data_IF_797024878506
#
_entry.id   IF_797024878506
#
_cell.length_a   1.000
_cell.length_b   1.000
_cell.length_c   1.000
_cell.angle_alpha   90.00
_cell.angle_beta   90.00
_cell.angle_gamma   90.00
#
_symmetry.space_group_name_H-M   'P 1'
#
loop_
_entity.id
_entity.type
_entity.pdbx_description
1 polymer ?
#
# COMPACT_ATOMS: atom_id res chain seq x y z
N UNK A 1 -8.25 3.36 41.32
CA UNK A 1 -9.33 3.81 40.52
C UNK A 1 -10.15 4.94 41.51
N UNK A 2 -9.69 5.93 41.78
CA UNK A 2 -10.55 7.36 42.01
C UNK A 2 -12.27 6.74 42.85
N UNK A 3 -12.34 6.12 43.18
CA UNK A 3 -13.52 6.30 44.04
C UNK A 3 -14.64 7.32 43.92
N UNK A 4 -16.08 7.49 42.90
CA UNK A 4 -16.46 8.53 42.35
C UNK A 4 -17.51 9.20 43.89
N UNK A 5 -17.30 10.10 44.39
CA UNK A 5 -17.29 10.20 45.80
C UNK A 5 -18.92 11.34 45.10
N UNK A 6 -19.74 11.19 45.32
CA UNK A 6 -21.08 12.21 45.40
C UNK A 6 -21.65 13.02 46.01
N UNK A 7 -21.42 14.18 45.23
CA UNK A 7 -21.39 15.48 45.90
C UNK A 7 -22.88 15.82 46.48
N UNK A 8 -22.73 15.79 48.09
CA UNK A 8 -23.96 15.99 49.06
C UNK A 8 -24.39 17.56 49.35
N UNK A 9 -25.38 18.00 49.22
CA UNK A 9 -26.01 19.86 49.50
C UNK A 9 -27.32 19.61 50.61
N UNK A 10 -26.95 20.78 51.84
CA UNK A 10 -28.09 20.76 52.40
C UNK A 10 -28.11 21.82 52.25
N UNK A 11 -29.65 22.23 51.52
CA UNK A 11 -30.89 22.75 52.01
C UNK A 11 -31.43 22.84 52.90
N UNK A 12 -31.29 24.28 54.13
CA UNK A 12 -31.48 24.16 55.21
C UNK A 12 -32.20 25.98 55.87
N UNK A 13 -32.59 25.66 56.60
CA UNK A 13 -32.96 26.78 57.89
C UNK A 13 -31.64 27.40 58.55
N UNK A 14 -31.20 28.18 58.86
CA UNK A 14 -30.15 28.64 59.64
C UNK A 14 -30.61 28.62 61.34
N UNK A 15 -31.91 28.49 61.38
CA UNK A 15 -32.65 27.77 62.49
C UNK A 15 -32.90 26.79 63.02
N UNK A 16 -32.73 25.24 62.08
CA UNK A 16 -32.95 23.76 61.98
C UNK A 16 -30.93 23.85 61.95
N UNK A 17 -30.05 24.21 62.25
CA UNK A 17 -28.60 23.82 61.92
C UNK A 17 -28.65 22.84 62.77
N UNK A 18 -28.96 22.97 64.14
CA UNK A 18 -28.40 21.72 65.18
C UNK A 18 -29.18 20.41 64.73
N UNK A 19 -30.44 20.64 63.91
CA UNK A 19 -30.90 19.32 63.46
C UNK A 19 -29.89 18.86 62.23
N UNK A 20 -29.17 20.01 61.15
CA UNK A 20 -28.56 19.77 60.17
C UNK A 20 -27.39 18.68 60.69
N UNK A 21 -26.71 19.49 61.74
CA UNK A 21 -25.57 19.08 62.25
C UNK A 21 -25.90 17.71 62.68
N UNK A 22 -26.71 17.15 63.24
CA UNK A 22 -27.12 16.20 64.15
C UNK A 22 -27.37 15.00 62.80
N UNK A 23 -28.17 15.02 61.64
CA UNK A 23 -27.87 14.55 60.27
C UNK A 23 -26.36 13.87 59.72
N UNK A 24 -25.43 15.33 59.94
CA UNK A 24 -24.54 15.41 59.26
C UNK A 24 -23.49 14.10 59.66
N UNK A 25 -24.15 14.07 61.73
CA UNK A 25 -23.07 13.29 62.09
C UNK A 25 -23.61 11.27 61.57
N UNK A 26 -24.77 11.37 61.44
CA UNK A 26 -25.49 10.29 60.93
C UNK A 26 -24.62 9.41 59.94
N UNK A 27 -24.53 10.51 58.87
CA UNK A 27 -24.05 10.62 57.46
C UNK A 27 -22.38 10.03 57.15
N UNK A 28 -21.84 10.17 58.86
CA UNK A 28 -20.43 10.34 59.08
C UNK A 28 -19.71 9.18 57.89
N UNK A 29 -20.61 7.51 58.43
CA UNK A 29 -19.65 6.78 57.19
C UNK A 29 -20.04 6.89 56.07
N UNK A 30 -20.49 7.00 55.63
CA UNK A 30 -20.82 7.58 54.35
C UNK A 30 -19.83 8.15 53.21
N UNK A 31 -19.62 9.52 54.49
CA UNK A 31 -18.45 10.14 54.13
C UNK A 31 -17.07 9.25 54.36
N UNK A 32 -16.96 8.80 55.46
CA UNK A 32 -15.38 8.10 55.71
C UNK A 32 -15.26 6.96 54.50
N UNK A 33 -16.59 6.35 54.24
CA UNK A 33 -16.38 5.63 52.98
C UNK A 33 -15.98 6.02 51.36
N UNK A 34 -16.18 7.80 51.31
CA UNK A 34 -15.64 8.54 50.25
C UNK A 34 -16.95 8.35 49.22
N UNK A 35 -18.33 7.70 49.88
CA UNK A 35 -19.19 7.70 48.63
C UNK A 35 -19.89 8.71 48.76
N UNK A 36 -19.95 9.64 49.72
CA UNK A 36 -20.69 11.15 49.83
C UNK A 36 -18.96 11.94 50.03
N UNK A 37 -19.23 12.95 49.42
CA UNK A 37 -18.69 14.19 50.01
C UNK A 37 -20.03 15.51 50.69
N UNK A 38 -20.04 15.47 51.73
CA UNK A 38 -20.95 17.05 51.96
C UNK A 38 -20.22 17.97 51.99
N UNK A 39 -20.92 19.00 51.78
CA UNK A 39 -20.64 20.49 51.53
C UNK A 39 -21.84 21.22 52.10
N UNK A 40 -21.66 22.67 53.34
CA UNK A 40 -22.66 23.08 53.68
C UNK A 40 -21.99 24.82 53.83
N UNK A 41 -22.85 25.82 54.20
CA UNK A 41 -22.55 26.91 53.79
C UNK A 41 -21.23 27.13 54.95
N UNK A 42 -21.54 26.75 56.13
CA UNK A 42 -20.31 26.94 57.79
C UNK A 42 -19.06 26.86 56.86
N UNK A 43 -18.84 26.19 55.70
CA UNK A 43 -17.49 25.62 54.85
C UNK A 43 -17.14 26.97 54.22
N UNK A 44 -17.75 28.38 54.12
CA UNK A 44 -17.16 29.23 52.93
C UNK A 44 -16.16 29.89 54.45
N UNK A 45 -15.01 30.15 53.59
CA UNK A 45 -13.85 31.18 54.05
C UNK A 45 -14.17 32.32 53.92
N UNK A 46 -13.56 32.86 55.64
CA UNK A 46 -13.78 34.55 55.18
C UNK A 46 -13.21 35.25 54.00
N UNK A 47 -14.13 36.45 53.23
CA UNK A 47 -13.78 36.46 52.18
C UNK A 47 -14.26 35.84 50.90
N UNK A 48 -14.79 34.83 50.90
CA UNK A 48 -15.56 34.63 49.97
C UNK A 48 -16.89 35.24 49.57
N UNK A 49 -17.58 35.12 48.15
CA UNK A 49 -19.08 35.56 48.33
C UNK A 49 -20.45 34.26 48.45
N UNK A 50 -21.20 34.99 49.31
CA UNK A 50 -21.73 33.56 50.19
C UNK A 50 -23.06 32.86 48.93
N UNK A 51 -23.38 34.06 48.00
CA UNK A 51 -24.56 33.89 47.18
C UNK A 51 -23.90 32.57 46.11
N UNK A 52 -22.66 33.37 45.67
CA UNK A 52 -22.19 32.40 44.66
C UNK A 52 -21.56 30.69 45.00
N UNK A 53 -20.77 30.97 46.00
CA UNK A 53 -20.60 29.46 46.75
C UNK A 53 -21.48 28.47 47.15
N UNK A 54 -23.02 28.80 47.23
CA UNK A 54 -24.56 28.19 47.19
C UNK A 54 -24.58 27.86 46.24
N UNK A 55 -24.83 28.48 45.13
CA UNK A 55 -25.52 28.47 44.21
C UNK A 55 -24.33 27.66 43.13
N UNK A 56 -23.22 27.21 43.23
CA UNK A 56 -22.02 26.51 42.60
C UNK A 56 -22.17 24.92 43.34
N UNK A 57 -22.33 25.09 44.66
CA UNK A 57 -22.50 23.75 45.02
C UNK A 57 -24.07 23.15 45.03
N UNK A 58 -25.01 24.12 45.02
CA UNK A 58 -26.08 23.81 44.18
C UNK A 58 -26.14 22.86 42.70
N UNK A 59 -25.88 23.66 42.09
CA UNK A 59 -25.36 23.03 40.47
C UNK A 59 -24.82 22.11 40.15
N UNK A 60 -23.43 21.90 41.16
CA UNK A 60 -22.79 20.56 41.24
C UNK A 60 -22.93 19.11 42.07
N UNK A 61 -24.07 19.62 42.62
CA UNK A 61 -24.48 18.77 43.77
C UNK A 61 -25.42 17.06 43.13
N UNK A 62 -24.96 16.21 43.52
CA UNK A 62 -25.28 15.14 42.76
C UNK A 62 -26.43 14.85 43.82
N UNK A 63 -26.63 14.83 45.38
CA UNK A 63 -27.70 14.44 45.35
C UNK A 63 -28.23 16.20 46.67
N UNK A 64 -29.35 16.27 46.53
CA UNK A 64 -29.54 17.54 47.41
C UNK A 64 -30.46 17.20 48.65
N UNK A 65 -30.47 17.61 49.52
CA UNK A 65 -31.17 16.94 50.92
C UNK A 65 -32.08 18.57 51.03
N UNK A 66 -33.33 18.56 51.07
CA UNK A 66 -34.22 19.61 51.26
C UNK A 66 -34.57 19.72 52.83
N UNK A 67 -34.32 20.52 53.99
CA UNK A 67 -34.46 19.85 55.07
C UNK A 67 -35.50 20.71 56.03
N UNK A 68 -36.64 19.96 55.68
CA UNK A 68 -38.13 20.90 55.51
C UNK A 68 -38.50 21.07 57.17
N UNK A 69 -38.79 22.22 57.16
CA UNK A 69 -39.31 22.75 58.45
C UNK A 69 -40.48 23.98 57.78
N UNK A 70 -41.11 24.65 59.27
CA UNK A 70 -41.81 25.90 58.98
C UNK A 70 -40.87 26.86 58.59
N UNK A 71 -39.85 26.80 59.38
CA UNK A 71 -38.89 28.16 59.11
C UNK A 71 -37.87 27.93 57.70
N UNK A 72 -37.65 26.73 57.16
CA UNK A 72 -37.21 26.65 55.63
C UNK A 72 -38.42 27.02 54.57
N UNK A 73 -39.49 26.20 55.05
CA UNK A 73 -40.66 27.10 54.13
C UNK A 73 -41.02 28.74 54.23
N UNK A 74 -40.54 29.52 55.38
CA UNK A 74 -41.07 30.70 55.43
C UNK A 74 -39.91 31.47 54.71
N UNK A 75 -38.83 31.23 54.80
CA UNK A 75 -37.87 31.83 54.15
C UNK A 75 -38.16 32.12 53.03
N UNK A 76 -38.64 33.61 52.20
CA UNK A 76 -38.40 33.91 51.06
C UNK A 76 -37.71 34.24 50.03
N UNK A 77 -36.49 33.89 50.00
CA UNK A 77 -35.40 34.04 49.36
C UNK A 77 -35.23 32.34 48.63
N UNK A 78 -35.24 31.10 49.69
CA UNK A 78 -34.79 29.85 49.62
C UNK A 78 -36.09 29.30 48.83
N UNK A 79 -37.05 29.98 48.81
CA UNK A 79 -38.42 29.14 48.16
C UNK A 79 -38.56 29.45 46.70
N UNK A 80 -37.68 30.67 46.19
CA UNK A 80 -37.87 31.35 44.97
C UNK A 80 -36.71 30.76 43.87
N UNK A 81 -35.60 30.73 44.42
CA UNK A 81 -34.89 30.62 43.51
C UNK A 81 -33.88 28.87 44.04
N UNK A 82 -33.60 28.62 45.27
CA UNK A 82 -33.23 27.40 45.59
C UNK A 82 -33.90 26.23 45.14
N UNK A 83 -35.21 25.85 45.57
CA UNK A 83 -35.64 24.82 45.91
C UNK A 83 -35.94 24.57 44.19
N UNK A 84 -36.71 25.64 43.56
CA UNK A 84 -36.82 25.47 41.64
C UNK A 84 -35.48 25.11 41.55
N UNK A 85 -34.65 25.38 41.10
CA UNK A 85 -33.44 24.91 40.71
C UNK A 85 -33.08 23.94 41.23
N UNK A 86 -33.30 23.26 42.23
CA UNK A 86 -32.98 21.85 42.63
C UNK A 86 -34.04 20.67 41.78
N UNK A 87 -35.38 21.08 42.33
CA UNK A 87 -36.46 20.26 41.28
C UNK A 87 -36.25 20.65 39.54
N UNK A 88 -35.56 21.95 39.41
CA UNK A 88 -34.98 21.78 37.51
C UNK A 88 -33.75 20.64 37.17
N UNK A 89 -33.03 20.40 38.02
CA UNK A 89 -31.82 20.05 38.03
C UNK A 89 -32.42 18.16 38.29
N UNK A 90 -33.42 18.37 39.39
CA UNK A 90 -34.39 16.79 39.59
C UNK A 90 -34.88 16.26 38.41
N UNK A 91 -35.77 16.81 37.33
CA UNK A 91 -36.65 16.68 36.69
C UNK A 91 -35.56 16.25 35.49
N UNK A 92 -34.44 17.06 35.59
CA UNK A 92 -33.20 16.57 34.15
C UNK A 92 -32.00 15.62 34.32
N UNK A 93 -32.64 15.17 35.68
CA UNK A 93 -32.08 13.59 35.86
C UNK A 93 -30.58 14.57 36.15
N UNK A 94 -29.91 15.50 36.63
CA UNK A 94 -28.97 16.24 36.78
C UNK A 94 -28.79 16.13 38.59
N UNK A 95 -29.71 16.13 38.97
CA UNK A 95 -29.56 15.86 40.70
C UNK A 95 -30.44 15.05 41.30
N UNK A 96 -30.27 14.28 42.10
CA UNK A 96 -31.04 13.51 43.32
C UNK A 96 -31.75 14.82 44.63
N UNK A 97 -33.16 14.91 44.15
CA UNK A 97 -33.62 15.87 45.73
C UNK A 97 -34.56 14.70 46.38
N UNK A 98 -34.04 14.90 47.91
CA UNK A 98 -34.53 14.57 48.81
C UNK A 98 -35.22 15.51 49.65
N UNK A 99 -36.53 15.67 50.12
CA UNK A 99 -37.01 15.82 51.43
C UNK A 99 -36.63 15.31 52.68
N UNK A 100 -36.31 16.10 53.83
CA UNK A 100 -36.20 15.56 54.95
C UNK A 100 -36.99 16.30 55.56
N UNK A 101 -37.98 15.70 56.39
CA UNK A 101 -39.07 16.65 56.88
C UNK A 101 -38.54 16.37 58.77
N UNK A 102 -37.83 17.62 58.93
CA UNK A 102 -37.39 17.50 60.41
C UNK A 102 -38.65 18.16 61.36
N UNK A 103 -39.41 19.25 61.42
CA UNK A 103 -40.12 19.54 61.96
C UNK A 103 -42.02 19.02 61.26
N UNK A 104 -42.73 19.55 62.12
CA UNK A 104 -44.32 19.14 61.54
C UNK A 104 -44.76 20.47 60.60
N UNK A 105 -45.02 20.06 59.74
CA UNK A 105 -45.36 21.65 58.28
C UNK A 105 -46.35 21.31 57.71
N UNK A 106 -47.41 22.01 57.16
CA UNK A 106 -48.21 21.47 55.69
C UNK A 106 -46.91 21.93 54.09
N UNK A 107 -46.78 20.68 54.05
CA UNK A 107 -45.86 21.36 52.66
C UNK A 107 -46.31 20.20 50.84
N UNK A 108 -48.28 19.85 51.50
CA UNK A 108 -48.67 19.31 50.13
C UNK A 108 -48.43 20.07 49.11
N UNK A 109 -48.52 21.54 48.87
CA UNK A 109 -48.52 22.49 48.10
C UNK A 109 -46.99 22.61 47.15
N UNK A 110 -45.93 21.95 47.81
CA UNK A 110 -44.98 22.25 47.60
C UNK A 110 -44.28 21.87 45.92
N UNK A 111 -43.59 22.49 45.18
CA UNK A 111 -43.25 21.78 44.16
C UNK A 111 -42.06 20.12 44.36
N UNK A 112 -41.77 20.09 45.43
CA UNK A 112 -41.03 18.97 45.75
C UNK A 112 -42.00 17.44 46.61
N UNK A 113 -43.45 18.14 46.78
CA UNK A 113 -43.99 17.41 47.23
C UNK A 113 -44.60 16.00 46.81
N UNK A 114 -44.29 16.00 45.40
CA UNK A 114 -44.49 14.39 44.36
C UNK A 114 -43.18 13.37 44.93
N UNK A 115 -42.55 13.82 45.39
CA UNK A 115 -41.12 13.26 45.65
C UNK A 115 -41.19 12.45 47.17
N UNK A 116 -40.43 11.50 46.90
CA UNK A 116 -40.52 10.25 48.38
C UNK A 116 -39.42 11.38 49.38
N UNK A 117 -40.31 11.26 50.64
CA UNK A 117 -39.20 12.08 51.81
C UNK A 117 -39.47 11.31 52.45
N UNK A 118 -38.01 11.49 53.50
CA UNK A 118 -37.48 10.72 54.33
C UNK A 118 -37.80 12.10 55.54
N UNK A 119 -37.87 11.02 56.96
CA UNK A 119 -37.70 9.75 56.91
C UNK A 119 -39.00 8.52 56.92
N UNK A 120 -38.80 7.59 56.96
CA UNK A 120 -40.27 6.73 56.25
C UNK A 120 -41.34 7.40 56.49
N UNK A 121 -42.49 7.40 55.85
CA UNK A 121 -43.98 7.69 55.91
C UNK A 121 -44.12 9.54 56.42
N UNK A 122 -42.61 10.46 55.65
CA UNK A 122 -42.70 11.48 56.12
C UNK A 122 -42.80 12.24 57.43
N UNK A 123 -42.54 10.74 58.55
CA UNK A 123 -42.46 11.02 59.51
C UNK A 123 -41.20 12.37 60.01
N UNK A 124 -42.19 13.50 60.55
CA UNK A 124 -41.02 14.30 60.97
C UNK A 124 -39.56 14.15 61.88
N UNK A 125 -39.05 13.99 61.78
CA UNK A 125 -37.46 14.12 63.10
C UNK A 125 -37.78 14.31 64.34
N UNK A 126 -38.24 15.00 64.90
CA UNK A 126 -38.59 16.34 65.80
C UNK A 126 -39.85 15.50 66.75
N UNK A 127 -40.97 14.49 65.83
CA UNK A 127 -42.10 13.61 66.65
C UNK A 127 -41.37 12.52 66.63
N UNK A 128 -40.26 12.47 66.49
CA UNK A 128 -39.70 10.67 67.11
C UNK A 128 -39.39 10.81 68.88
N UNK A 129 -39.77 9.46 69.42
CA UNK A 129 -39.67 9.52 70.13
C UNK A 129 -37.92 9.26 70.41
N UNK A 130 -36.96 8.74 70.14
CA UNK A 130 -35.48 8.74 69.49
C UNK A 130 -35.46 9.51 68.25
N UNK A 131 -34.69 10.88 68.23
CA UNK A 131 -34.12 11.71 67.08
C UNK A 131 -32.76 10.53 66.85
N UNK A 132 -32.61 10.03 67.35
CA UNK A 132 -31.13 8.96 66.37
C UNK A 132 -31.91 8.00 65.55
N UNK A 133 -32.87 7.72 66.35
CA UNK A 133 -33.62 6.68 65.22
C UNK A 133 -34.35 6.99 63.77
N UNK A 134 -35.00 8.18 64.03
CA UNK A 134 -35.35 9.19 62.94
C UNK A 134 -33.81 9.43 61.67
N UNK A 135 -32.50 9.68 62.38
CA UNK A 135 -31.69 10.52 61.49
C UNK A 135 -30.67 9.34 60.90
N UNK A 136 -31.07 7.61 61.52
CA UNK A 136 -30.52 6.96 60.97
C UNK A 136 -31.56 6.58 60.09
N UNK A 137 -32.76 5.99 60.19
CA UNK A 137 -33.59 6.05 59.18
C UNK A 137 -33.13 7.01 57.92
N UNK A 138 -33.29 7.71 57.97
CA UNK A 138 -32.44 9.06 56.77
C UNK A 138 -31.42 8.75 56.10
N UNK A 139 -29.97 8.65 57.08
CA UNK A 139 -29.16 8.12 56.79
C UNK A 139 -28.95 6.36 55.90
N UNK A 140 -30.05 5.64 56.01
CA UNK A 140 -30.32 4.40 55.40
C UNK A 140 -31.11 4.79 54.23
N UNK A 141 -32.01 5.61 54.03
CA UNK A 141 -32.28 6.60 53.14
C UNK A 141 -31.82 6.91 52.01
N UNK A 142 -30.96 7.87 52.44
CA UNK A 142 -29.58 8.34 51.49
C UNK A 142 -28.22 7.46 51.02
N UNK A 143 -28.39 6.16 51.63
CA UNK A 143 -27.68 5.04 51.28
C UNK A 143 -27.76 4.16 50.06
N UNK A 144 -29.38 4.37 50.51
CA UNK A 144 -29.98 3.70 49.40
C UNK A 144 -29.76 4.02 47.87
N UNK A 145 -30.11 5.21 48.38
CA UNK A 145 -30.32 6.10 46.78
C UNK A 145 -28.69 6.54 45.82
N UNK A 146 -27.75 6.71 47.04
CA UNK A 146 -26.35 6.60 46.42
C UNK A 146 -26.18 5.31 45.62
N UNK A 147 -26.70 4.00 45.83
CA UNK A 147 -26.33 2.83 45.42
C UNK A 147 -26.65 2.30 44.18
N UNK A 148 -28.38 3.35 44.02
CA UNK A 148 -28.78 2.97 43.26
C UNK A 148 -28.32 4.16 42.04
N UNK A 149 -27.61 6.00 42.17
CA UNK A 149 -27.11 6.59 41.15
C UNK A 149 -25.61 5.71 40.99
N UNK A 150 -25.41 4.61 42.02
CA UNK A 150 -23.62 4.11 41.76
C UNK A 150 -23.84 3.36 40.94
N UNK A 151 -25.02 2.44 40.27
CA UNK A 151 -25.55 1.79 39.65
C UNK A 151 -25.84 1.98 38.28
N UNK A 152 -26.35 3.34 38.50
CA UNK A 152 -27.03 4.27 37.37
C UNK A 152 -25.60 4.76 36.23
N UNK A 153 -24.58 5.12 37.35
CA UNK A 153 -23.72 5.96 36.79
C UNK A 153 -22.76 4.62 35.96
N UNK A 154 -22.71 3.32 36.62
CA UNK A 154 -21.97 2.43 35.96
C UNK A 154 -22.45 1.83 34.75
N UNK A 155 -23.42 1.60 34.54
CA UNK A 155 -24.94 1.14 33.50
C UNK A 155 -24.25 1.93 32.44
N UNK A 156 -24.41 3.19 32.82
CA UNK A 156 -24.32 4.83 31.49
C UNK A 156 -22.64 4.44 30.91
N UNK A 157 -22.06 4.31 31.70
CA UNK A 157 -20.24 4.06 31.42
C UNK A 157 -20.54 2.45 30.49
N UNK A 158 -20.15 1.62 31.21
CA UNK A 158 -20.78 0.32 30.07
C UNK A 158 -21.12 0.52 28.60
N UNK A 159 -22.72 1.49 28.86
CA UNK A 159 -23.31 1.33 27.50
C UNK A 159 -22.35 2.32 27.19
N UNK A 160 -21.63 3.44 27.10
CA UNK A 160 -20.78 4.35 26.23
C UNK A 160 -19.47 3.83 26.14
N UNK A 161 -18.93 3.44 26.71
CA UNK A 161 -17.87 1.98 26.36
C UNK A 161 -18.03 1.04 25.16
N UNK A 162 -18.98 0.15 25.13
CA UNK A 162 -19.56 -0.55 24.65
C UNK A 162 -20.18 -0.05 23.15
N UNK A 163 -20.42 1.11 23.02
CA UNK A 163 -21.11 1.76 21.59
C UNK A 163 -19.58 2.67 20.97
N UNK A 164 -18.63 2.96 21.76
CA UNK A 164 -17.48 3.29 21.52
C UNK A 164 -16.65 2.01 21.28
N UNK A 165 -16.51 0.63 21.52
CA UNK A 165 -15.85 -0.32 21.26
C UNK A 165 -16.66 -0.67 19.91
N UNK A 166 -17.99 -0.55 19.55
CA UNK A 166 -18.64 -1.55 18.34
C UNK A 166 -18.19 -0.47 17.78
N UNK A 167 -18.18 1.18 17.53
CA UNK A 167 -17.94 2.30 16.81
C UNK A 167 -16.45 1.86 16.25
N UNK A 168 -15.56 2.03 16.96
CA UNK A 168 -13.87 1.95 16.57
C UNK A 168 -14.14 0.35 15.97
N UNK A 169 -14.89 -0.29 15.65
CA UNK A 169 -14.62 -2.09 15.28
C UNK A 169 -15.24 -1.80 14.19
N UNK A 170 -16.36 -1.18 13.94
CA UNK A 170 -16.85 -1.18 12.45
C UNK A 170 -15.84 -0.01 11.44
N UNK A 171 -15.17 0.74 12.22
CA UNK A 171 -14.29 1.64 11.60
C UNK A 171 -12.96 1.33 11.02
N UNK A 172 -12.65 0.31 11.74
CA UNK A 172 -11.29 -0.50 11.35
C UNK A 172 -11.73 -1.77 10.21
N UNK A 173 -12.83 -2.34 10.37
CA UNK A 173 -13.13 -3.29 9.47
C UNK A 173 -13.61 -2.82 8.06
N UNK A 174 -14.06 -1.15 7.77
CA UNK A 174 -14.25 -0.47 7.05
C UNK A 174 -12.90 -0.16 6.31
N UNK A 175 -11.85 0.43 7.15
CA UNK A 175 -10.34 0.23 6.75
C UNK A 175 -9.69 -0.06 6.40
N UNK A 176 -9.99 -1.75 6.63
CA UNK A 176 -9.51 -3.09 6.20
C UNK A 176 -9.85 -3.36 5.16
N UNK A 177 -11.14 -2.99 4.53
CA UNK A 177 -11.97 -3.55 3.21
C UNK A 177 -11.41 -2.68 1.88
N UNK A 178 -11.04 -1.14 2.54
CA UNK A 178 -11.33 -0.34 1.76
C UNK A 178 -9.11 -0.43 1.32
N UNK A 179 -8.61 -0.81 2.37
CA UNK A 179 -7.09 -0.86 1.57
C UNK A 179 -7.13 -2.09 1.04
N UNK A 180 -7.79 -3.66 1.46
CA UNK A 180 -7.68 -4.67 0.56
C UNK A 180 -8.51 -4.27 -0.74
N UNK A 181 -9.74 -3.49 -0.90
CA UNK A 181 -10.03 -3.12 -2.58
C UNK A 181 -8.60 -2.54 -2.99
N UNK A 182 -8.12 -1.69 -2.39
CA UNK A 182 -7.18 -0.70 -3.28
C UNK A 182 -5.54 -1.32 -3.44
N UNK A 183 -5.07 -2.37 -2.88
CA UNK A 183 -4.20 -3.77 -2.93
C UNK A 183 -4.85 -3.93 -4.20
N UNK A 184 -6.28 -4.36 -4.33
CA UNK A 184 -6.83 -5.64 -5.52
C UNK A 184 -6.54 -4.63 -6.88
N UNK A 185 -7.15 -3.46 -6.81
CA UNK A 185 -7.06 -2.44 -7.94
C UNK A 185 -5.73 -2.44 -8.20
N UNK A 186 -4.74 -2.12 -7.66
CA UNK A 186 -2.76 -1.85 -7.57
C UNK A 186 -2.45 -3.39 -8.10
N UNK A 187 -2.71 -4.13 -7.65
CA UNK A 187 -2.56 -5.53 -8.45
C UNK A 187 -3.02 -5.74 -9.66
N UNK A 188 -4.22 -5.47 -9.85
CA UNK A 188 -5.19 -5.65 -11.32
C UNK A 188 -4.28 -4.51 -12.12
N UNK A 189 -3.72 -3.53 -12.38
CA UNK A 189 -3.18 -2.57 -12.91
C UNK A 189 -1.47 -2.98 -13.04
N UNK A 190 -1.05 -3.73 -12.17
CA UNK A 190 0.26 -3.98 -12.59
C UNK A 190 0.74 -4.81 -13.66
N UNK A 191 -0.47 -6.08 -13.45
CA UNK A 191 -0.55 -7.02 -14.20
C UNK A 191 -1.05 -6.98 -15.58
N UNK A 192 -1.91 -5.69 -15.54
CA UNK A 192 -2.12 -5.33 -16.93
C UNK A 192 -0.89 -4.30 -17.87
N UNK A 193 -0.35 -3.69 -17.08
CA UNK A 193 1.15 -2.77 -17.78
C UNK A 193 2.06 -4.36 -17.88
N UNK A 194 2.26 -5.21 -17.29
CA UNK A 194 2.98 -5.92 -17.66
C UNK A 194 2.24 -7.38 -18.68
N UNK A 195 1.53 -7.18 -18.73
CA UNK A 195 0.70 -7.30 -19.87
C UNK A 195 0.80 -6.80 -21.08
N UNK A 196 0.60 -5.80 -21.04
CA UNK A 196 1.06 -4.66 -22.17
C UNK A 196 2.71 -4.37 -22.63
N UNK A 197 3.37 -4.62 -21.39
CA UNK A 197 4.57 -4.91 -22.01
C UNK A 197 5.29 -5.92 -22.50
N UNK A 198 4.78 -6.98 -21.88
CA UNK A 198 5.00 -8.70 -22.64
C UNK A 198 4.39 -8.30 -24.07
N UNK A 199 3.49 -7.75 -24.76
CA UNK A 199 3.06 -7.61 -25.87
C UNK A 199 3.55 -7.10 -26.73
N UNK A 200 4.07 -5.66 -26.33
CA UNK A 200 5.23 -5.02 -26.92
C UNK A 200 6.47 -5.63 -27.05
N UNK A 201 7.19 -6.56 -26.47
CA UNK A 201 8.30 -7.23 -25.96
C UNK A 201 8.06 -8.30 -27.70
N UNK A 202 6.92 -8.91 -27.16
CA UNK A 202 6.48 -9.99 -27.84
C UNK A 202 6.63 -9.87 -29.91
N UNK A 203 5.40 -8.40 -29.77
CA UNK A 203 5.57 -7.64 -31.19
C UNK A 203 6.95 -6.68 -31.39
N UNK A 204 7.85 -6.68 -30.77
CA UNK A 204 9.05 -5.90 -31.22
C UNK A 204 9.99 -7.47 -31.37
N UNK A 205 9.64 -8.62 -30.95
CA UNK A 205 10.83 -9.80 -31.03
C UNK A 205 9.86 -10.62 -32.64
N UNK A 206 8.82 -10.10 -33.00
CA UNK A 206 8.87 -10.65 -34.09
C UNK A 206 8.70 -9.91 -35.25
N UNK A 207 8.69 -8.44 -35.11
CA UNK A 207 9.34 -7.54 -36.08
C UNK A 207 10.55 -7.85 -36.47
N UNK A 208 11.50 -7.84 -35.47
CA UNK A 208 12.94 -8.44 -35.73
C UNK A 208 12.65 -9.62 -36.72
N UNK A 209 12.17 -11.00 -35.83
CA UNK A 209 12.58 -11.98 -36.65
C UNK A 209 12.11 -12.31 -37.70
N UNK A 210 10.72 -11.12 -38.80
CA UNK A 210 10.57 -10.72 -39.84
C UNK A 210 11.73 -10.22 -40.33
N UNK A 211 12.18 -8.85 -40.15
CA UNK A 211 13.14 -8.62 -40.98
C UNK A 211 14.93 -8.91 -40.73
N UNK A 212 14.85 -10.50 -40.13
CA UNK A 212 15.85 -11.40 -39.81
C UNK A 212 16.28 -12.04 -41.77
N UNK A 213 15.39 -12.13 -42.13
CA UNK A 213 15.75 -12.68 -43.75
C UNK A 213 15.39 -11.36 -45.17
N UNK A 214 15.51 -10.40 -44.32
CA UNK A 214 15.32 -9.26 -45.72
C UNK A 214 16.29 -9.35 -47.09
N UNK A 215 15.20 -9.18 -48.00
CA UNK A 215 15.51 -9.70 -49.73
C UNK A 215 15.11 -8.08 -50.36
N UNK A 216 16.02 -7.01 -51.01
CA UNK A 216 15.43 -6.09 -52.01
C UNK A 216 15.19 -7.01 -53.09
N UNK A 217 15.42 -8.26 -53.51
CA UNK A 217 15.16 -9.05 -54.55
C UNK A 217 14.33 -9.61 -54.43
N UNK A 218 13.30 -10.31 -53.40
CA UNK A 218 12.16 -11.14 -52.76
C UNK A 218 12.76 -12.46 -52.74
N UNK A 219 14.23 -12.47 -52.70
CA UNK A 219 15.20 -14.16 -52.18
C UNK A 219 14.54 -14.60 -50.77
N UNK A 220 14.19 -16.10 -50.97
CA UNK A 220 13.88 -16.46 -49.43
C UNK A 220 15.45 -17.40 -49.28
N UNK A 221 15.67 -16.86 -47.78
CA UNK A 221 16.89 -17.50 -47.51
C UNK A 221 16.19 -18.06 -46.16
N UNK A 222 15.09 -18.80 -45.92
CA UNK A 222 14.41 -19.58 -45.02
C UNK A 222 15.21 -20.91 -45.39
N UNK A 223 15.65 -21.43 -46.02
CA UNK A 223 16.64 -22.88 -46.21
C UNK A 223 18.14 -22.49 -45.97
N UNK A 224 18.68 -21.58 -46.05
CA UNK A 224 20.30 -21.24 -46.12
C UNK A 224 20.09 -20.68 -43.88
N UNK A 225 18.98 -20.22 -43.78
CA UNK A 225 18.61 -20.29 -42.10
C UNK A 225 18.37 -21.66 -41.51
N UNK A 226 17.73 -22.28 -42.32
CA UNK A 226 17.46 -23.91 -41.24
C UNK A 226 18.79 -24.79 -41.55
N UNK A 227 19.80 -24.62 -42.45
CA UNK A 227 20.51 -25.54 -42.64
C UNK A 227 22.04 -24.90 -41.80
N UNK A 228 22.17 -23.73 -41.90
CA UNK A 228 22.82 -22.89 -40.44
C UNK A 228 22.36 -23.26 -39.25
N UNK A 229 21.47 -23.00 -38.72
CA UNK A 229 20.98 -23.49 -37.72
C UNK A 229 20.84 -25.08 -37.01
N UNK A 230 20.73 -25.80 -38.00
CA UNK A 230 21.40 -27.06 -38.03
C UNK A 230 22.84 -27.34 -38.31
N UNK A 231 23.81 -26.71 -38.70
CA UNK A 231 24.89 -26.86 -38.43
C UNK A 231 25.03 -28.02 -39.28
N UNK A 232 24.83 -27.50 -40.90
CA UNK A 232 24.78 -28.43 -41.98
C UNK A 232 25.79 -27.49 -43.22
N UNK A 233 26.98 -27.51 -42.64
CA UNK A 233 27.34 -26.56 -43.20
C UNK A 233 27.90 -26.16 -44.38
N UNK A 234 28.22 -27.79 -44.90
CA UNK A 234 28.50 -28.10 -46.42
C UNK A 234 27.18 -27.17 -47.24
N UNK A 235 26.10 -28.28 -46.72
CA UNK A 235 24.77 -27.34 -47.57
C UNK A 235 24.77 -26.49 -47.34
N UNK A 236 24.79 -25.01 -46.24
CA UNK A 236 24.98 -24.04 -46.18
C UNK A 236 25.37 -23.38 -46.99
N UNK A 237 26.97 -23.74 -47.58
CA UNK A 237 27.78 -23.13 -47.94
C UNK A 237 27.03 -23.46 -49.65
N UNK A 238 26.98 -23.98 -50.11
CA UNK A 238 26.22 -24.43 -51.27
C UNK A 238 25.12 -23.80 -51.77
N UNK A 239 24.25 -23.86 -50.65
CA UNK A 239 22.73 -22.69 -50.71
C UNK A 239 23.29 -21.57 -50.77
N UNK A 240 24.25 -21.02 -49.96
CA UNK A 240 24.77 -19.33 -50.20
C UNK A 240 25.26 -18.84 -51.42
N UNK A 241 25.55 -19.63 -52.47
CA UNK A 241 25.78 -19.57 -53.57
C UNK A 241 24.90 -19.81 -54.65
N UNK A 242 23.91 -20.07 -54.00
CA UNK A 242 22.82 -20.15 -54.92
C UNK A 242 22.06 -19.41 -54.42
N UNK A 243 21.76 -18.96 -53.50
CA UNK A 243 20.50 -17.61 -53.15
C UNK A 243 21.39 -16.39 -53.67
N UNK A 244 22.69 -16.23 -53.86
CA UNK A 244 23.44 -15.37 -54.19
C UNK A 244 23.31 -15.28 -56.11
N UNK A 245 23.50 -16.15 -56.43
CA UNK A 245 23.24 -16.25 -58.01
C UNK A 245 21.57 -15.79 -58.03
N UNK A 246 20.95 -16.09 -56.79
CA UNK A 246 18.95 -15.46 -57.44
C UNK A 246 18.84 -13.78 -57.18
N UNK A 247 19.90 -13.60 -56.16
CA UNK A 247 19.84 -12.26 -56.09
C UNK A 247 20.21 -11.08 -57.48
N UNK A 248 21.18 -11.93 -58.25
CA UNK A 248 21.60 -11.41 -59.67
C UNK A 248 20.94 -12.06 -60.55
N UNK A 249 20.10 -12.60 -60.46
CA UNK A 249 19.26 -12.90 -61.45
C UNK A 249 19.11 -14.30 -62.46
N UNK A 250 20.48 -15.15 -61.59
CA UNK A 250 21.10 -16.17 -62.48
C UNK A 250 20.45 -17.77 -62.17
N UNK A 251 20.97 -18.51 -62.72
CA UNK A 251 20.84 -20.07 -62.54
C UNK A 251 21.77 -20.84 -62.03
N UNK A 252 21.16 -21.61 -61.16
CA UNK A 252 22.08 -22.37 -60.49
C UNK A 252 23.35 -23.35 -61.68
N UNK A 253 24.63 -23.09 -61.59
CA UNK A 253 25.76 -23.43 -62.55
C UNK A 253 26.15 -22.28 -63.41
N UNK A 254 25.88 -20.66 -62.77
CA UNK A 254 26.51 -19.95 -63.43
C UNK A 254 27.21 -19.51 -62.67
N UNK A 255 28.24 -17.80 -62.74
CA UNK A 255 29.09 -17.62 -61.49
C UNK A 255 28.68 -15.83 -62.16
N UNK A 256 28.77 -15.24 -60.69
CA UNK A 256 27.94 -13.92 -60.52
C UNK A 256 29.35 -13.01 -61.26
N UNK A 257 29.39 -12.29 -61.90
CA UNK A 257 30.24 -11.15 -62.52
C UNK A 257 30.74 -9.92 -61.76
N UNK A 258 31.69 -9.63 -61.56
CA UNK A 258 32.65 -8.18 -61.20
C UNK A 258 31.39 -7.55 -60.67
N UNK A 259 30.84 -6.62 -61.83
CA UNK A 259 29.86 -5.76 -62.07
C UNK A 259 28.18 -6.40 -61.07
N UNK A 260 28.10 -6.92 -61.13
CA UNK A 260 27.06 -7.90 -60.54
C UNK A 260 27.38 -7.56 -58.86
N UNK A 261 28.38 -8.21 -58.52
CA UNK A 261 28.96 -8.31 -57.28
C UNK A 261 29.55 -6.93 -56.85
N UNK A 262 29.35 -6.12 -57.39
CA UNK A 262 30.35 -4.43 -57.36
C UNK A 262 28.65 -4.00 -56.90
N UNK A 263 27.55 -4.20 -57.54
CA UNK A 263 26.14 -3.55 -57.04
C UNK A 263 25.27 -4.58 -56.45
N UNK A 264 25.93 -5.54 -55.64
CA UNK A 264 24.69 -6.67 -54.77
C UNK A 264 24.29 -5.94 -53.86
N UNK A 265 22.98 -5.72 -53.94
CA UNK A 265 22.31 -5.25 -53.10
C UNK A 265 22.58 -5.75 -51.03
N UNK A 266 22.58 -4.23 -50.88
CA UNK A 266 23.40 -4.92 -49.05
C UNK A 266 22.30 -4.84 -48.86
N UNK A 267 20.88 -5.33 -48.39
CA UNK A 267 19.97 -6.32 -47.94
C UNK A 267 20.27 -7.20 -47.93
N UNK A 268 20.42 -8.06 -48.77
CA UNK A 268 20.86 -9.39 -49.16
C UNK A 268 22.11 -9.77 -48.52
N UNK A 269 23.23 -9.23 -48.85
CA UNK A 269 24.30 -9.52 -48.63
C UNK A 269 24.63 -9.47 -47.23
N UNK A 270 23.79 -8.56 -46.46
CA UNK A 270 23.60 -8.32 -44.75
C UNK A 270 23.28 -9.65 -44.22
N UNK A 271 22.03 -9.55 -45.45
CA UNK A 271 21.13 -11.18 -44.44
C UNK A 271 22.02 -12.32 -44.41
N UNK A 272 22.38 -12.48 -45.65
CA UNK A 272 23.73 -13.76 -45.64
C UNK A 272 24.54 -13.44 -44.45
N UNK A 273 25.64 -12.70 -44.53
CA UNK A 273 26.58 -12.33 -43.45
C UNK A 273 25.78 -12.76 -41.94
N UNK A 274 24.54 -12.41 -41.78
CA UNK A 274 24.32 -11.86 -40.10
C UNK A 274 24.12 -13.57 -40.45
N UNK A 275 23.48 -14.09 -41.18
CA UNK A 275 23.16 -15.84 -40.98
C UNK A 275 24.07 -16.32 -40.41
N UNK A 276 25.27 -16.29 -41.04
CA UNK A 276 26.64 -17.12 -41.24
C UNK A 276 27.13 -16.97 -39.95
N UNK A 277 27.25 -15.20 -39.13
CA UNK A 277 27.93 -14.84 -37.99
C UNK A 277 27.05 -15.42 -36.75
N UNK A 278 25.71 -15.35 -36.98
CA UNK A 278 24.48 -15.79 -36.16
C UNK A 278 25.15 -16.95 -35.69
N UNK A 279 24.39 -18.11 -36.15
CA UNK A 279 25.01 -19.71 -36.61
C UNK A 279 26.25 -20.05 -36.21
N UNK A 280 27.27 -19.28 -36.78
CA UNK A 280 28.47 -19.70 -36.70
C UNK A 280 29.10 -19.16 -34.87
N UNK A 281 28.44 -18.05 -34.29
CA UNK A 281 29.08 -17.80 -33.15
C UNK A 281 29.98 -16.73 -33.41
N UNK A 282 30.47 -16.30 -34.50
CA UNK A 282 30.90 -15.04 -35.07
C UNK A 282 32.28 -15.68 -35.66
N UNK A 283 32.49 -17.23 -36.20
CA UNK A 283 32.98 -17.41 -36.31
C UNK A 283 33.77 -17.60 -38.36
N UNK A 284 32.46 -17.53 -38.88
CA UNK A 284 31.95 -17.35 -40.47
C UNK A 284 31.21 -16.22 -40.39
N UNK A 285 31.06 -16.03 -41.84
CA UNK A 285 30.84 -14.42 -42.43
C UNK A 285 31.88 -13.74 -43.50
N UNK A 286 31.16 -13.16 -44.74
CA UNK A 286 31.86 -12.27 -45.01
C UNK A 286 32.53 -11.20 -44.74
N UNK A 287 31.52 -10.86 -43.51
CA UNK A 287 32.46 -9.81 -42.63
C UNK A 287 33.97 -9.85 -42.20
N UNK A 288 33.19 -11.19 -41.61
CA UNK A 288 34.57 -11.91 -40.78
C UNK A 288 35.40 -12.15 -41.51
N UNK A 289 35.30 -12.53 -42.97
CA UNK A 289 36.58 -12.59 -43.88
C UNK A 289 37.34 -11.42 -44.43
N UNK A 290 36.07 -10.34 -44.34
CA UNK A 290 36.42 -9.28 -44.71
C UNK A 290 37.49 -8.52 -44.11
N UNK A 291 37.46 -8.88 -42.59
CA UNK A 291 38.57 -8.22 -41.43
C UNK A 291 39.69 -8.85 -41.23
N UNK A 292 39.32 -10.41 -41.19
CA UNK A 292 40.85 -11.24 -41.89
C UNK A 292 41.07 -10.60 -43.12
N UNK A 293 41.04 -10.26 -43.95
CA UNK A 293 41.75 -10.23 -45.17
C UNK A 293 42.43 -8.78 -44.74
N UNK A 294 42.00 -8.23 -44.11
CA UNK A 294 42.09 -5.92 -43.59
C UNK A 294 43.52 -6.30 -42.70
N UNK A 295 43.71 -7.49 -42.21
CA UNK A 295 44.69 -7.91 -40.87
C UNK A 295 45.63 -8.35 -41.46
N UNK A 296 45.82 -9.16 -42.93
CA UNK A 296 46.87 -9.19 -43.52
C UNK A 296 47.36 -8.39 -44.60
N UNK A 297 46.99 -7.39 -44.66
CA UNK A 297 47.67 -6.39 -45.64
C UNK A 297 46.45 -6.17 -47.12
N UNK A 298 45.19 -6.55 -47.11
CA UNK A 298 44.62 -6.79 -48.01
C UNK A 298 43.60 -5.01 -48.00
N UNK A 299 43.41 -4.64 -49.54
CA UNK A 299 42.62 -3.65 -49.31
C UNK A 299 40.78 -3.64 -49.63
N UNK A 300 40.16 -3.20 -49.69
CA UNK A 300 38.47 -3.57 -49.73
C UNK A 300 38.55 -2.52 -51.32
N UNK A 301 39.23 -2.20 -51.78
CA UNK A 301 39.06 -1.05 -52.82
C UNK A 301 38.84 -2.16 -54.25
N UNK A 302 38.13 -3.18 -54.44
CA UNK A 302 38.21 -3.96 -55.69
C UNK A 302 39.58 -4.46 -56.42
N UNK A 303 40.46 -4.08 -55.49
CA UNK A 303 41.65 -4.91 -56.44
C UNK A 303 42.50 -5.84 -56.10
N UNK A 304 43.23 -6.78 -56.80
CA UNK A 304 43.77 -7.98 -56.21
C UNK A 304 45.19 -7.77 -55.74
N UNK A 305 45.34 -7.69 -54.73
CA UNK A 305 46.84 -7.97 -54.00
C UNK A 305 47.13 -9.88 -53.57
N UNK A 306 48.11 -10.22 -54.53
CA UNK A 306 48.02 -11.62 -54.42
C UNK A 306 49.17 -11.93 -52.73
N UNK A 307 49.71 -10.81 -52.02
CA UNK A 307 50.65 -11.45 -50.87
C UNK A 307 49.53 -11.44 -50.00
N UNK A 308 48.73 -10.10 -50.01
CA UNK A 308 47.88 -10.44 -49.07
C UNK A 308 46.32 -11.86 -49.30
N UNK A 309 46.54 -11.94 -50.45
CA UNK A 309 45.26 -12.87 -50.68
C UNK A 309 45.83 -14.33 -50.43
N UNK A 310 47.27 -14.32 -50.50
CA UNK A 310 47.88 -15.93 -50.44
C UNK A 310 48.09 -15.82 -48.40
N UNK A 311 47.84 -15.02 -48.09
CA UNK A 311 48.13 -14.90 -46.36
C UNK A 311 46.75 -14.79 -46.02
N UNK A 312 45.74 -14.18 -46.56
CA UNK A 312 44.41 -14.58 -46.41
C UNK A 312 43.87 -16.13 -46.17
N UNK A 313 44.05 -16.63 -47.65
CA UNK A 313 43.76 -18.23 -47.74
C UNK A 313 44.82 -19.00 -46.44
N UNK A 314 46.24 -18.96 -46.39
CA UNK A 314 46.74 -19.41 -45.24
C UNK A 314 45.40 -19.34 -43.68
N UNK A 315 45.14 -18.52 -43.61
CA UNK A 315 44.83 -17.87 -42.54
C UNK A 315 43.48 -18.47 -42.19
N UNK A 316 42.43 -18.32 -43.27
CA UNK A 316 41.47 -19.09 -43.13
C UNK A 316 41.49 -20.68 -43.95
N UNK A 317 42.31 -21.24 -44.04
CA UNK A 317 42.26 -22.90 -44.46
C UNK A 317 42.13 -22.75 -45.37
N UNK A 318 42.41 -21.94 -46.68
CA UNK A 318 42.43 -22.21 -47.76
C UNK A 318 43.38 -22.83 -48.81
N UNK A 319 44.34 -23.14 -47.88
CA UNK A 319 45.45 -23.07 -48.46
C UNK A 319 46.48 -23.88 -47.66
N UNK A 320 47.14 -24.73 -47.97
CA UNK A 320 47.76 -26.23 -47.26
C UNK A 320 49.17 -26.51 -48.04
N UNK A 321 50.60 -26.22 -46.90
CA UNK A 321 51.69 -25.94 -47.57
C UNK A 321 51.89 -25.15 -48.95
N UNK A 322 51.29 -24.42 -48.66
CA UNK A 322 51.36 -22.93 -49.69
C UNK A 322 50.50 -23.22 -51.42
N UNK A 323 49.65 -24.64 -51.00
CA UNK A 323 48.71 -24.81 -52.21
C UNK A 323 47.48 -24.57 -52.25
N UNK A 324 46.68 -23.89 -53.01
CA UNK A 324 45.32 -23.88 -52.57
C UNK A 324 44.20 -25.01 -52.47
N UNK A 325 43.50 -25.09 -51.75
CA UNK A 325 42.73 -26.61 -52.00
C UNK A 325 41.28 -26.68 -52.86
N UNK A 326 41.27 -27.31 -53.38
CA UNK A 326 40.44 -27.92 -53.72
C UNK A 326 38.67 -27.54 -53.29
N UNK A 327 37.83 -27.72 -53.72
CA UNK A 327 36.37 -27.68 -52.97
C UNK A 327 36.48 -28.78 -52.45
N UNK A 328 36.40 -30.03 -53.22
CA UNK A 328 36.31 -31.42 -52.60
C UNK A 328 37.21 -32.06 -51.35
N UNK A 329 38.10 -30.91 -51.14
CA UNK A 329 39.29 -31.06 -49.87
C UNK A 329 39.05 -30.05 -49.15
N UNK A 330 37.86 -29.72 -49.31
CA UNK A 330 37.19 -28.83 -47.89
C UNK A 330 36.64 -29.30 -46.85
N UNK A 331 37.04 -28.77 -45.56
CA UNK A 331 36.54 -29.29 -44.04
C UNK A 331 35.19 -28.70 -43.94
N UNK A 332 33.92 -29.34 -43.56
CA UNK A 332 32.92 -28.39 -43.44
C UNK A 332 32.59 -28.80 -41.82
N UNK A 333 33.42 -28.64 -40.74
CA UNK A 333 33.11 -28.70 -39.60
C UNK A 333 33.63 -27.45 -38.78
N UNK A 334 33.34 -27.15 -37.58
CA UNK A 334 33.13 -26.10 -36.27
C UNK A 334 34.77 -25.85 -35.74
N UNK A 335 35.75 -26.63 -36.33
CA UNK A 335 36.91 -26.80 -35.28
C UNK A 335 37.71 -25.54 -36.14
N UNK A 336 37.34 -25.46 -37.61
CA UNK A 336 38.47 -24.77 -37.97
C UNK A 336 38.47 -22.99 -38.55
N UNK A 337 39.44 -22.51 -38.91
CA UNK A 337 39.95 -21.44 -38.46
C UNK A 337 38.98 -19.84 -39.00
N UNK A 338 38.72 -19.16 -37.82
CA UNK A 338 37.87 -18.49 -38.06
C UNK A 338 38.09 -17.68 -40.10
N UNK A 339 36.64 -17.29 -40.51
CA UNK A 339 36.48 -16.73 -41.93
C UNK A 339 36.56 -18.18 -42.84
N UNK A 340 36.85 -19.46 -42.68
CA UNK A 340 36.92 -20.63 -43.35
C UNK A 340 35.36 -20.11 -44.67
N UNK A 341 34.04 -20.37 -44.03
CA UNK A 341 33.38 -20.02 -44.93
C UNK A 341 32.30 -18.62 -44.46
N UNK A 342 31.76 -18.37 -45.54
CA UNK A 342 31.05 -19.02 -47.13
C UNK A 342 32.47 -19.01 -47.91
N UNK A 343 32.57 -20.07 -48.74
CA UNK A 343 33.21 -20.26 -50.06
C UNK A 343 33.21 -19.62 -51.37
N UNK A 344 32.07 -19.41 -51.41
CA UNK A 344 31.29 -19.02 -53.19
C UNK A 344 31.55 -19.70 -54.01
N UNK A 345 31.99 -20.86 -54.12
CA UNK A 345 32.58 -22.11 -55.12
C UNK A 345 31.85 -23.53 -55.31
N UNK A 346 31.63 -23.84 -56.47
CA UNK A 346 30.79 -24.93 -56.92
C UNK A 346 31.98 -26.24 -57.05
N UNK A 347 32.74 -26.05 -56.74
CA UNK A 347 34.09 -26.83 -57.12
C UNK A 347 34.99 -26.01 -57.72
N UNK A 348 36.40 -27.19 -57.87
CA UNK A 348 37.64 -26.38 -58.46
C UNK A 348 38.38 -26.02 -57.23
N UNK A 349 39.49 -25.16 -57.64
CA UNK A 349 40.86 -24.52 -56.47
C UNK A 349 39.86 -23.50 -55.98
N UNK A 350 39.92 -23.89 -54.36
CA UNK A 350 38.88 -22.19 -53.72
C UNK A 350 40.10 -21.08 -54.24
N UNK A 351 40.77 -20.82 -54.28
CA UNK A 351 41.69 -19.57 -54.71
C UNK A 351 41.46 -19.42 -56.20
N UNK A 352 40.76 -19.87 -57.05
CA UNK A 352 40.25 -19.15 -58.57
C UNK A 352 39.56 -18.48 -58.04
N UNK A 353 39.58 -17.00 -58.34
CA UNK A 353 38.76 -16.03 -57.92
C UNK A 353 39.03 -14.66 -57.39
N UNK A 354 40.31 -14.76 -56.73
CA UNK A 354 40.52 -13.69 -55.89
C UNK A 354 40.26 -12.42 -56.15
N UNK A 355 40.15 -11.79 -57.40
CA UNK A 355 39.86 -10.82 -58.28
C UNK A 355 38.49 -10.49 -57.83
N UNK A 356 37.50 -11.63 -57.39
CA UNK A 356 36.04 -11.46 -57.83
C UNK A 356 36.04 -11.04 -55.92
N UNK A 357 36.58 -11.92 -55.09
CA UNK A 357 36.95 -11.85 -53.47
C UNK A 357 37.24 -10.19 -53.35
N UNK A 358 38.59 -9.74 -54.34
CA UNK A 358 38.69 -8.10 -53.87
C UNK A 358 37.36 -7.19 -54.27
N UNK A 359 36.59 -7.70 -55.24
CA UNK A 359 35.73 -6.95 -55.30
C UNK A 359 34.44 -6.75 -54.65
N UNK A 360 34.35 -8.37 -53.90
CA UNK A 360 32.97 -8.74 -53.01
C UNK A 360 33.88 -7.65 -51.58
N UNK A 361 34.99 -7.64 -51.13
CA UNK A 361 35.36 -7.22 -50.39
C UNK A 361 34.75 -5.75 -50.10
N UNK A 362 35.26 -5.19 -51.42
CA UNK A 362 34.61 -3.63 -51.90
C UNK A 362 33.26 -3.35 -51.04
N UNK A 363 32.48 -4.52 -51.94
CA UNK A 363 31.44 -3.89 -52.00
C UNK A 363 30.63 -4.51 -50.51
N UNK A 364 31.26 -5.79 -49.10
CA UNK A 364 30.99 -5.57 -48.20
C UNK A 364 31.33 -4.62 -47.36
N UNK A 365 32.39 -3.40 -47.87
CA UNK A 365 32.82 -2.33 -46.89
C UNK A 365 31.92 -1.07 -47.55
N UNK A 366 31.23 -1.09 -48.60
CA UNK A 366 30.66 0.00 -48.93
C UNK A 366 29.15 -0.41 -48.64
N UNK A 367 28.79 -1.72 -47.79
CA UNK A 367 27.69 -2.06 -47.42
C UNK A 367 27.95 -2.23 -45.90
N UNK A 368 29.13 -1.82 -45.45
CA UNK A 368 29.41 -1.11 -44.20
C UNK A 368 28.97 -2.39 -43.13
N UNK A 369 29.26 -3.63 -43.68
CA UNK A 369 29.74 -5.17 -42.89
C UNK A 369 31.00 -4.82 -42.56
#
# INVERSE_FOLDING_TARGET
MSEVSFKLFFSYSHKDETLRDELAKHLTILEYQRVISSWHDRKILPGQEWDHQINDNLNTADIILLLVSSDFLFSRYCWDVEVKRAIERHDKGEACVIPVILRSVDWAGAPFARLQALPKNAKPVKSWTDQDEAFTDVARGIRAVVEELKQKRQRKREETERQRQETEALRRQREQEEAEKLKREQQAEIRRQEAERLKREQEEAEKLRQNELASEKGVDYTKLRDLLAAKKWKEADYETYLVMLQVVGRKDGDWIRSEELLNFPCTDLRTIDRLWVKYSNGHFGFSVQKEIYLSVGGKPDGQYYKEAWEKFGDRVGWRVKGNWIDYSQVTFDTFFSRGHLPLLARGGLVGLGGVKWGVLFSRIQTCKL
#
